data_IF_825272024993
#
_entry.id   IF_825272024993
#
_cell.length_a   1.000
_cell.length_b   1.000
_cell.length_c   1.000
_cell.angle_alpha   90.00
_cell.angle_beta   90.00
_cell.angle_gamma   90.00
#
_symmetry.space_group_name_H-M   'P 1'
#
loop_
_entity.id
_entity.type
_entity.pdbx_description
1 polymer ?
#
# COMPACT_ATOMS: atom_id res chain seq x y z
N UNK A 1 11.58 -5.90 40.71
CA UNK A 1 11.67 -5.86 38.63
C UNK A 1 10.37 -6.04 38.04
N UNK A 2 9.72 -4.99 37.40
CA UNK A 2 8.19 -5.46 36.88
C UNK A 2 9.31 -5.94 35.68
N UNK A 3 8.23 -7.25 35.41
CA UNK A 3 8.75 -8.44 34.23
C UNK A 3 7.90 -7.85 32.93
N UNK A 4 8.25 -7.18 31.97
CA UNK A 4 7.68 -7.25 30.45
C UNK A 4 7.25 -8.52 30.05
N UNK A 5 6.44 -9.02 30.96
CA UNK A 5 6.08 -10.42 29.63
C UNK A 5 5.54 -9.76 28.88
N UNK A 6 4.88 -9.24 28.12
CA UNK A 6 4.59 -9.14 26.37
C UNK A 6 3.60 -10.25 26.47
N UNK A 7 2.67 -10.19 26.80
CA UNK A 7 1.22 -10.98 27.30
C UNK A 7 0.50 -10.74 25.66
N UNK A 8 0.81 -11.64 24.27
CA UNK A 8 0.61 -11.12 23.13
C UNK A 8 -1.07 -11.17 23.37
N UNK A 9 -1.80 -9.90 23.55
CA UNK A 9 -2.60 -9.51 23.83
C UNK A 9 -3.74 -10.33 22.61
N UNK A 10 -4.91 -11.47 23.06
CA UNK A 10 -5.46 -12.03 21.65
C UNK A 10 -6.19 -10.82 20.92
N UNK A 11 -6.37 -9.56 21.54
CA UNK A 11 -7.24 -8.48 20.85
C UNK A 11 -6.19 -7.81 19.59
N UNK A 12 -5.11 -7.89 19.65
CA UNK A 12 -3.59 -7.28 18.88
C UNK A 12 -3.69 -7.72 17.71
N UNK A 13 -3.61 -9.32 17.76
CA UNK A 13 -3.86 -10.16 16.91
C UNK A 13 -5.02 -10.10 15.96
N UNK A 14 -6.23 -10.07 17.01
CA UNK A 14 -7.12 -9.93 16.11
C UNK A 14 -8.08 -8.60 15.31
N UNK A 15 -7.18 -7.93 15.78
CA UNK A 15 -6.98 -6.63 15.16
C UNK A 15 -6.43 -6.31 13.71
N UNK A 16 -5.08 -6.96 13.80
CA UNK A 16 -4.42 -7.01 13.02
C UNK A 16 -4.50 -8.14 11.76
N UNK A 17 -5.37 -9.45 12.33
CA UNK A 17 -5.78 -9.87 11.16
C UNK A 17 -7.19 -9.58 10.54
N UNK A 18 -7.91 -8.35 11.16
CA UNK A 18 -9.10 -7.57 10.93
C UNK A 18 -8.49 -7.12 10.01
N UNK A 19 -7.58 -6.27 10.20
CA UNK A 19 -7.20 -5.05 9.25
C UNK A 19 -6.62 -5.63 7.54
N UNK A 20 -6.08 -6.95 7.80
CA UNK A 20 -5.57 -7.44 6.68
C UNK A 20 -6.85 -8.05 5.80
N UNK A 21 -7.90 -8.68 6.11
CA UNK A 21 -9.02 -9.01 5.83
C UNK A 21 -9.56 -8.06 5.12
N UNK A 22 -9.65 -6.59 5.76
CA UNK A 22 -10.18 -5.36 5.28
C UNK A 22 -9.41 -5.02 3.76
N UNK A 23 -8.18 -4.80 4.14
CA UNK A 23 -7.24 -4.64 2.52
C UNK A 23 -7.79 -5.07 1.51
N UNK A 24 -7.74 -7.01 1.91
CA UNK A 24 -8.00 -8.00 1.14
C UNK A 24 -9.57 -7.55 0.00
N UNK A 25 -9.99 -7.11 1.32
CA UNK A 25 -11.60 -6.90 0.67
C UNK A 25 -11.93 -5.76 -0.45
N UNK A 26 -10.92 -4.43 0.38
CA UNK A 26 -11.21 -2.96 -0.65
C UNK A 26 -10.66 -3.83 -2.31
N UNK A 27 -8.95 -4.42 -2.39
CA UNK A 27 -8.61 -4.92 -2.83
C UNK A 27 -9.73 -5.58 -4.24
N UNK A 28 -10.52 -6.53 -3.66
CA UNK A 28 -10.98 -7.36 -4.95
C UNK A 28 -12.28 -6.08 -5.10
N UNK A 29 -12.98 -5.91 -4.07
CA UNK A 29 -14.24 -5.05 -4.66
C UNK A 29 -14.29 -4.04 -5.34
N UNK A 30 -12.76 -3.48 -5.91
CA UNK A 30 -12.89 -2.06 -7.10
C UNK A 30 -11.93 -2.18 -7.51
N UNK A 31 -12.65 -1.47 -8.81
CA UNK A 31 -11.65 -2.08 -10.42
C UNK A 31 -11.38 -0.22 -10.77
N UNK A 32 -10.94 0.33 -9.93
CA UNK A 32 -9.95 1.69 -9.42
C UNK A 32 -8.49 1.55 -9.09
N UNK A 33 -7.77 1.74 -9.63
CA UNK A 33 -5.77 1.11 -9.55
C UNK A 33 -5.81 2.22 -7.99
N UNK A 34 -6.08 3.57 -7.70
CA UNK A 34 -6.32 4.18 -6.71
C UNK A 34 -6.72 3.29 -5.40
N UNK A 35 -7.47 2.99 -5.85
CA UNK A 35 -8.63 1.79 -4.27
C UNK A 35 -7.62 0.41 -4.21
N UNK A 36 -6.92 0.01 -5.26
CA UNK A 36 -6.60 -1.00 -5.22
C UNK A 36 -5.37 -0.79 -4.20
N UNK A 37 -4.68 0.52 -4.74
CA UNK A 37 -3.55 0.77 -4.07
C UNK A 37 -3.86 1.13 -2.63
N UNK A 38 -4.73 2.05 -2.18
CA UNK A 38 -5.27 2.03 -0.90
C UNK A 38 -5.38 0.51 -0.18
N UNK A 39 -6.12 0.07 -0.59
CA UNK A 39 -6.61 -1.13 -0.01
C UNK A 39 -5.11 -2.67 0.27
N UNK A 40 -4.43 -2.07 -0.89
CA UNK A 40 -2.43 -2.56 -0.34
C UNK A 40 -2.21 -2.38 0.61
N UNK A 41 -1.90 -1.14 0.38
CA UNK A 41 -1.38 -0.08 1.84
C UNK A 41 -2.25 -0.57 3.22
N UNK A 42 -3.85 -0.67 3.37
CA UNK A 42 -4.38 -1.15 4.57
C UNK A 42 -3.70 -2.66 4.71
N UNK A 43 -3.53 -3.39 3.98
CA UNK A 43 -3.19 -4.88 3.72
C UNK A 43 -1.85 -5.25 4.34
N UNK A 44 -0.73 -4.34 3.98
CA UNK A 44 0.43 -4.18 4.07
C UNK A 44 0.64 -3.67 6.00
N UNK A 45 -0.03 -2.52 6.27
CA UNK A 45 -0.24 -1.72 7.69
C UNK A 45 -0.74 -3.42 8.96
N UNK A 46 -1.79 -3.73 8.39
CA UNK A 46 -1.91 -5.03 9.14
C UNK A 46 -1.09 -6.31 9.36
N UNK A 47 -0.57 -6.39 7.98
CA UNK A 47 0.93 -7.31 8.50
C UNK A 47 1.86 -6.74 9.32
N UNK A 48 1.94 -5.71 9.04
CA UNK A 48 3.14 -4.88 9.99
C UNK A 48 2.27 -5.20 11.53
N UNK A 49 1.58 -5.25 11.74
CA UNK A 49 0.83 -5.14 13.24
C UNK A 49 0.51 -6.57 13.67
N UNK A 50 0.47 -7.72 12.57
CA UNK A 50 0.33 -9.08 13.13
C UNK A 50 1.92 -9.43 13.37
N UNK A 51 2.50 -9.03 12.61
CA UNK A 51 4.29 -8.94 13.13
C UNK A 51 4.85 -9.09 14.55
N UNK A 52 4.18 -7.06 14.77
CA UNK A 52 4.27 -6.84 16.18
C UNK A 52 3.56 -8.08 17.23
N UNK A 53 2.37 -8.00 16.82
CA UNK A 53 2.30 -9.12 18.16
C UNK A 53 2.56 -9.91 18.05
N UNK A 54 3.00 -11.01 16.40
CA UNK A 54 3.04 -12.24 17.30
C UNK A 54 4.92 -12.26 17.36
N UNK A 55 5.06 -11.06 18.20
CA UNK A 55 6.59 -11.25 18.85
C UNK A 55 7.89 -10.88 18.79
N UNK A 56 8.60 -10.90 18.82
CA UNK A 56 9.98 -11.10 18.22
C UNK A 56 10.96 -11.73 17.11
N UNK A 57 10.38 -12.73 16.60
CA UNK A 57 10.83 -14.14 15.78
C UNK A 57 10.10 -13.78 14.62
N UNK A 58 10.15 -12.46 14.32
CA UNK A 58 9.54 -12.52 12.72
C UNK A 58 10.13 -10.86 11.78
N UNK A 59 11.09 -10.40 12.46
CA UNK A 59 11.92 -9.66 11.66
C UNK A 59 12.23 -9.38 9.90
N UNK A 60 11.91 -10.77 9.67
CA UNK A 60 11.82 -10.62 8.30
C UNK A 60 10.51 -10.13 7.57
N UNK A 61 9.51 -10.11 8.35
CA UNK A 61 7.89 -9.81 7.99
C UNK A 61 7.65 -8.24 7.95
N UNK A 62 8.93 -7.82 8.91
CA UNK A 62 9.27 -6.17 8.97
C UNK A 62 9.68 -5.98 7.76
N UNK A 63 10.70 -6.54 7.38
CA UNK A 63 11.55 -5.94 6.53
C UNK A 63 10.65 -6.36 4.76
N UNK A 64 9.87 -7.36 4.91
CA UNK A 64 9.00 -7.68 3.51
C UNK A 64 7.93 -6.32 3.56
N UNK A 65 7.79 -5.67 4.73
CA UNK A 65 7.02 -4.35 4.90
C UNK A 65 7.28 -3.49 4.06
N UNK A 66 8.48 -3.27 4.64
CA UNK A 66 9.66 -2.10 4.32
C UNK A 66 9.57 -2.02 2.84
N UNK A 67 10.09 -3.19 2.46
CA UNK A 67 10.30 -3.67 0.86
C UNK A 67 8.89 -3.34 0.44
N UNK A 68 7.75 -3.50 0.64
CA UNK A 68 6.75 -3.78 0.06
C UNK A 68 6.36 -1.64 0.00
N UNK A 69 6.31 -0.85 0.84
CA UNK A 69 6.22 0.66 0.94
C UNK A 69 7.25 1.02 -0.28
N UNK A 70 8.37 0.64 -0.63
CA UNK A 70 9.37 0.57 -1.89
C UNK A 70 8.72 0.32 -3.29
N UNK A 71 8.16 -0.84 -3.03
CA UNK A 71 7.36 -1.04 -4.32
C UNK A 71 6.27 0.08 -4.95
N UNK A 72 5.31 0.77 -3.75
CA UNK A 72 4.34 1.54 -4.15
C UNK A 72 4.81 2.70 -4.00
N UNK A 73 6.20 3.28 -3.55
CA UNK A 73 6.84 4.68 -3.94
C UNK A 73 6.90 4.34 -5.47
N UNK A 74 7.56 3.11 -5.86
CA UNK A 74 7.69 3.38 -7.51
C UNK A 74 6.83 3.31 -8.54
N UNK A 75 5.64 2.43 -7.80
CA UNK A 75 3.94 2.70 -8.45
C UNK A 75 3.41 3.06 -8.58
N UNK A 76 3.71 4.50 -7.49
CA UNK A 76 3.39 5.88 -7.80
C UNK A 76 4.32 6.62 -8.49
N UNK A 77 4.90 6.82 -8.26
CA UNK A 77 6.13 7.50 -9.33
C UNK A 77 5.58 6.89 -10.90
N UNK A 78 6.03 5.82 -11.41
CA UNK A 78 5.64 5.63 -12.81
C UNK A 78 4.13 5.67 -12.95
N UNK A 79 3.08 5.62 -12.20
CA UNK A 79 2.17 6.73 -12.54
C UNK A 79 1.95 8.30 -12.63
N UNK A 80 2.60 8.61 -12.05
CA UNK A 80 3.26 10.57 -12.03
C UNK A 80 3.76 10.24 -13.43
N UNK A 81 5.04 9.38 -14.07
CA UNK A 81 5.64 9.74 -14.98
C UNK A 81 4.34 9.48 -16.18
N UNK A 82 3.29 8.32 -16.53
CA UNK A 82 2.35 8.23 -17.18
C UNK A 82 1.30 9.40 -17.43
N UNK A 83 0.82 10.19 -16.23
CA UNK A 83 -0.03 11.54 -15.89
C UNK A 83 0.77 12.44 -16.98
N UNK A 84 2.02 12.44 -16.39
CA UNK A 84 3.12 13.74 -17.10
C UNK A 84 3.21 13.70 -18.27
N UNK A 85 3.32 12.66 -18.93
CA UNK A 85 3.48 11.98 -20.54
C UNK A 85 2.00 12.63 -20.68
N UNK A 86 0.79 11.77 -21.01
CA UNK A 86 -0.22 12.12 -20.91
C UNK A 86 -0.49 13.70 -21.34
N UNK A 87 0.04 14.46 -20.29
CA UNK A 87 -0.39 15.77 -20.01
C UNK A 87 0.58 16.80 -21.38
N UNK A 88 1.37 16.28 -21.23
CA UNK A 88 2.40 16.80 -22.98
C UNK A 88 2.61 16.66 -23.59
N UNK A 89 2.01 15.17 -24.04
CA UNK A 89 1.25 14.79 -25.31
C UNK A 89 0.63 15.47 -26.03
N UNK A 90 -0.20 16.12 -24.42
CA UNK A 90 -1.92 16.94 -24.75
C UNK A 90 -1.52 18.44 -25.18
N UNK A 91 -0.20 19.10 -24.48
CA UNK A 91 0.19 19.80 -24.77
C UNK A 91 0.84 20.41 -25.92
N UNK A 92 1.44 19.33 -26.70
CA UNK A 92 1.88 18.77 -28.37
C UNK A 92 1.40 19.06 -29.20
N UNK A 93 -0.04 19.31 -29.38
CA UNK A 93 -1.19 18.90 -29.98
C UNK A 93 -1.27 20.61 -30.81
N UNK A 94 -0.17 20.61 -32.06
CA UNK A 94 -0.35 21.93 -32.43
C UNK A 94 -1.69 22.85 -33.21
N UNK A 95 -2.28 23.57 -32.79
CA UNK A 95 -3.04 24.24 -33.04
C UNK A 95 -2.43 25.02 -34.20
N UNK A 96 -1.90 24.79 -35.11
CA UNK A 96 -1.54 25.43 -36.41
C UNK A 96 -1.45 23.40 -37.37
N UNK A 97 -2.50 23.35 -38.19
CA UNK A 97 -2.50 24.17 -39.34
C UNK A 97 -3.69 23.88 -40.37
N UNK A 98 -5.22 24.66 -40.09
CA UNK A 98 -5.74 25.09 -40.90
C UNK A 98 -6.68 25.98 -40.97
N UNK A 99 -5.91 27.39 -41.05
CA UNK A 99 -6.46 28.15 -41.64
C UNK A 99 -6.77 27.37 -43.22
N UNK A 100 -7.97 27.39 -43.40
CA UNK A 100 -8.33 27.55 -45.37
C UNK A 100 -9.59 27.95 -45.29
#
# INVERSE_FOLDING_TARGET
APVWTAEVSPLEFGIAFATILKGIFIIIANKKLITHLMGYLIMENGIFLLSLSAGSHLPYIVSLGVSLDLMLSVLIAVLFIKRIRSTFDDAESPHSLKEE
#
